data_IF_566708859617
#
_entry.id   IF_566708859617
#
_cell.length_a   1.000
_cell.length_b   1.000
_cell.length_c   1.000
_cell.angle_alpha   90.00
_cell.angle_beta   90.00
_cell.angle_gamma   90.00
#
_symmetry.space_group_name_H-M   'P 1'
#
loop_
_entity.id
_entity.type
_entity.pdbx_description
1 polymer ?
#
# COMPACT_ATOMS: atom_id res chain seq x y z
N UNK A 1 5.01 15.99 6.99
CA UNK A 1 3.46 15.41 6.60
C UNK A 1 3.28 15.21 5.25
N UNK A 2 2.57 13.95 5.17
CA UNK A 2 2.39 13.57 3.83
C UNK A 2 1.09 12.92 3.76
N UNK A 3 0.50 12.65 2.33
CA UNK A 3 -1.07 12.56 2.35
C UNK A 3 -1.22 10.48 2.24
N UNK A 4 -1.94 10.14 2.49
CA UNK A 4 -2.24 8.87 2.53
C UNK A 4 -1.98 8.47 0.84
N UNK A 5 -2.28 9.29 0.10
CA UNK A 5 -2.08 9.18 -1.80
C UNK A 5 -0.64 9.07 -1.75
N UNK A 6 -0.32 10.46 -0.94
CA UNK A 6 1.27 10.31 -1.45
C UNK A 6 2.42 9.29 -1.29
N UNK A 7 2.01 8.32 0.02
CA UNK A 7 2.46 7.61 0.41
C UNK A 7 2.44 6.45 -0.51
N UNK A 8 1.08 5.97 -0.71
CA UNK A 8 0.53 5.16 -1.73
C UNK A 8 1.17 5.46 -3.13
N UNK A 9 1.06 6.62 -3.72
CA UNK A 9 2.17 6.74 -5.23
C UNK A 9 3.93 6.37 -4.56
N UNK A 10 4.01 7.04 -3.67
CA UNK A 10 5.56 6.56 -3.54
C UNK A 10 6.01 4.95 -3.51
N UNK A 11 5.27 4.29 -2.77
CA UNK A 11 5.46 2.84 -2.49
C UNK A 11 5.26 2.10 -4.13
N UNK A 12 4.02 2.84 -4.81
CA UNK A 12 3.84 2.53 -6.30
C UNK A 12 4.58 2.65 -6.92
N UNK A 13 5.98 3.46 -6.99
CA UNK A 13 6.71 3.54 -7.71
C UNK A 13 8.14 2.88 -7.61
N UNK A 14 8.08 1.69 -6.20
CA UNK A 14 7.97 0.45 -5.90
C UNK A 14 8.42 -0.60 -6.45
N UNK A 15 7.07 -0.91 -6.87
CA UNK A 15 5.88 -1.86 -7.23
C UNK A 15 5.80 -1.86 -8.75
N UNK A 16 6.22 -0.51 -9.40
CA UNK A 16 6.41 -0.54 -10.70
C UNK A 16 7.62 0.23 -11.34
N UNK A 17 8.94 -0.54 -10.42
CA UNK A 17 10.20 -0.72 -10.88
C UNK A 17 10.62 0.80 -11.21
N UNK A 18 10.26 1.45 -10.49
CA UNK A 18 10.97 2.31 -10.18
C UNK A 18 10.34 3.50 -10.50
N UNK A 19 8.97 3.69 -11.65
CA UNK A 19 8.40 4.38 -12.13
C UNK A 19 7.06 4.45 -11.67
N UNK A 20 7.13 6.27 -11.50
CA UNK A 20 5.88 6.72 -10.37
C UNK A 20 4.97 7.01 -11.80
N UNK A 21 3.56 6.85 -11.10
CA UNK A 21 2.28 7.18 -12.07
C UNK A 21 1.48 7.74 -11.52
N UNK A 22 1.22 9.15 -11.88
CA UNK A 22 0.00 9.89 -11.22
C UNK A 22 -1.13 9.14 -10.97
N UNK A 23 -1.52 9.48 -10.03
CA UNK A 23 -2.94 8.35 -9.63
C UNK A 23 -4.11 9.13 -10.08
N UNK A 24 -4.95 8.57 -10.84
CA UNK A 24 -6.12 8.55 -11.35
C UNK A 24 -7.34 7.90 -10.50
N UNK A 25 -8.41 8.78 -10.58
CA UNK A 25 -9.92 8.13 -9.93
C UNK A 25 -10.93 8.22 -11.74
N UNK A 26 -10.62 8.79 -12.70
CA UNK A 26 -11.69 8.93 -14.17
C UNK A 26 -10.76 8.29 -14.66
N UNK A 27 -11.59 6.97 -15.30
CA UNK A 27 -11.33 6.16 -15.95
C UNK A 27 -11.77 6.59 -17.14
N UNK A 28 -13.26 6.90 -17.49
CA UNK A 28 -13.33 7.98 -18.44
C UNK A 28 -14.73 9.08 -18.81
N UNK A 29 -14.50 9.74 -19.60
CA UNK A 29 -15.81 10.71 -19.60
C UNK A 29 -16.72 10.52 -20.48
N UNK A 30 -18.22 10.57 -20.47
CA UNK A 30 -18.84 10.54 -21.25
C UNK A 30 -20.02 11.83 -21.45
N UNK A 31 -20.11 12.37 -22.33
CA UNK A 31 -20.58 13.41 -23.32
C UNK A 31 -21.76 12.81 -24.18
N UNK A 32 -23.00 12.75 -23.65
CA UNK A 32 -24.24 12.55 -24.70
C UNK A 32 -23.62 10.86 -25.27
N UNK A 33 -23.54 10.82 -26.49
CA UNK A 33 -23.03 9.59 -27.03
C UNK A 33 -21.76 9.24 -27.46
N UNK A 34 -20.84 10.20 -26.65
CA UNK A 34 -19.65 10.15 -27.22
C UNK A 34 -18.59 9.75 -25.71
N UNK A 35 -17.96 9.11 -26.31
CA UNK A 35 -16.76 8.79 -25.44
C UNK A 35 -15.49 9.33 -25.09
N UNK A 36 -15.17 10.82 -24.49
CA UNK A 36 -13.82 11.11 -24.68
C UNK A 36 -12.74 10.49 -23.45
N UNK A 37 -11.70 10.16 -24.45
CA UNK A 37 -10.57 9.01 -23.61
C UNK A 37 -9.59 10.60 -23.13
N UNK A 38 -9.40 9.70 -21.73
CA UNK A 38 -8.49 10.40 -21.04
C UNK A 38 -6.79 10.49 -21.41
N UNK A 39 -6.43 11.57 -21.72
CA UNK A 39 -4.96 11.63 -21.55
C UNK A 39 -4.30 10.58 -20.99
N UNK A 40 -3.25 9.63 -21.53
CA UNK A 40 -2.28 8.75 -20.75
C UNK A 40 -1.94 9.26 -19.57
N UNK A 41 -1.65 8.55 -18.45
CA UNK A 41 -1.06 9.15 -17.28
C UNK A 41 -0.10 9.35 -17.14
N UNK A 42 0.62 10.33 -16.78
CA UNK A 42 2.52 10.87 -16.91
C UNK A 42 2.68 9.66 -16.04
N UNK A 43 4.15 9.13 -16.78
CA UNK A 43 4.94 8.13 -16.24
C UNK A 43 6.39 9.03 -15.81
N UNK A 44 7.01 8.89 -15.24
CA UNK A 44 8.05 9.76 -14.57
C UNK A 44 9.24 8.33 -14.10
N UNK A 45 10.38 8.22 -14.47
CA UNK A 45 11.35 7.51 -13.82
C UNK A 45 12.37 8.54 -12.55
N UNK A 46 11.67 7.95 -11.47
CA UNK A 46 12.13 7.96 -10.07
C UNK A 46 13.56 7.64 -8.98
N UNK A 47 13.58 6.50 -9.42
CA UNK A 47 14.57 5.32 -8.59
C UNK A 47 14.85 4.29 -9.96
N UNK A 48 15.83 3.87 -9.96
CA UNK A 48 16.64 2.52 -10.89
C UNK A 48 15.90 1.47 -10.71
N UNK A 49 15.36 0.81 -11.73
CA UNK A 49 14.72 -0.54 -11.60
C UNK A 49 15.61 -1.91 -10.64
N UNK A 50 17.02 -1.32 -10.65
CA UNK A 50 17.45 -2.03 -9.26
C UNK A 50 17.07 -1.66 -7.92
N UNK A 51 17.17 -0.24 -8.02
CA UNK A 51 17.16 0.00 -6.49
C UNK A 51 15.50 -0.19 -6.03
N UNK A 52 14.66 -0.41 -7.27
CA UNK A 52 13.31 -0.45 -6.77
C UNK A 52 12.97 -2.39 -6.51
N UNK A 53 13.67 -2.93 -6.72
CA UNK A 53 14.22 -4.63 -6.68
C UNK A 53 14.41 -4.99 -5.68
N UNK A 54 15.55 -4.28 -5.20
CA UNK A 54 16.13 -4.36 -3.75
C UNK A 54 15.35 -3.73 -2.94
N UNK A 55 14.75 -2.89 -2.62
CA UNK A 55 13.35 -2.22 -1.72
C UNK A 55 12.18 -3.00 -1.81
N UNK A 56 11.89 -3.96 -2.70
CA UNK A 56 10.68 -5.13 -2.91
C UNK A 56 11.21 -5.90 -2.01
N UNK A 57 12.45 -6.62 -2.15
CA UNK A 57 13.08 -7.75 -1.71
C UNK A 57 13.27 -7.71 0.26
N UNK A 58 13.66 -6.61 0.08
CA UNK A 58 13.61 -5.75 2.02
C UNK A 58 12.57 -5.58 2.38
N UNK A 59 11.05 -5.08 1.49
CA UNK A 59 9.12 -4.93 1.33
C UNK A 59 9.03 -6.32 1.98
N UNK A 60 9.57 -7.40 1.02
CA UNK A 60 9.16 -8.74 1.37
C UNK A 60 10.01 -9.48 2.58
N UNK A 61 10.40 -9.27 3.08
CA UNK A 61 11.65 -9.67 3.66
C UNK A 61 10.92 -8.96 5.54
N UNK A 62 10.57 -8.08 5.35
CA UNK A 62 9.96 -7.33 6.61
C UNK A 62 8.54 -7.35 6.64
N UNK A 63 7.84 -8.30 5.57
CA UNK A 63 6.63 -9.28 5.79
C UNK A 63 6.73 -10.28 6.53
N UNK A 64 7.81 -11.22 5.93
CA UNK A 64 8.09 -12.51 6.08
C UNK A 64 8.55 -12.85 7.67
N UNK A 65 9.57 -11.45 8.02
CA UNK A 65 10.53 -11.68 9.32
C UNK A 65 9.82 -10.78 10.46
N UNK A 66 9.09 -10.05 10.36
CA UNK A 66 9.02 -8.76 10.97
C UNK A 66 7.56 -9.19 11.90
N UNK A 67 7.09 -8.70 12.60
CA UNK A 67 6.36 -8.44 14.12
C UNK A 67 4.54 -8.92 13.65
N UNK A 68 4.61 -8.73 11.91
CA UNK A 68 3.02 -8.85 11.47
C UNK A 68 3.28 -10.30 10.81
N UNK A 69 4.47 -11.11 10.87
CA UNK A 69 4.45 -12.42 10.11
C UNK A 69 3.22 -13.42 10.33
N UNK A 70 3.02 -13.47 12.10
CA UNK A 70 1.47 -14.14 12.08
C UNK A 70 0.09 -14.31 11.61
N UNK A 71 0.38 -13.02 10.99
CA UNK A 71 -1.48 -12.66 10.30
C UNK A 71 -1.10 -12.82 9.02
N UNK A 72 0.09 -13.02 8.02
CA UNK A 72 0.04 -12.96 6.66
C UNK A 72 -0.37 -14.17 6.06
N UNK A 73 -1.08 -13.90 5.45
CA UNK A 73 -1.34 -15.19 4.43
C UNK A 73 -0.06 -16.11 3.52
N UNK A 74 -0.60 -17.38 3.40
CA UNK A 74 0.29 -18.70 3.27
C UNK A 74 0.78 -18.79 1.62
N UNK A 75 -0.23 -18.46 1.14
CA UNK A 75 -0.87 -18.17 -0.40
C UNK A 75 -0.27 -17.14 -1.37
N UNK A 76 0.48 -16.26 -1.08
CA UNK A 76 0.26 -14.81 -1.60
C UNK A 76 1.77 -14.41 -1.05
N UNK A 77 3.00 -14.02 -2.23
CA UNK A 77 4.10 -13.08 -1.45
C UNK A 77 3.79 -11.97 -1.70
N UNK A 78 3.94 -11.26 -0.26
CA UNK A 78 3.59 -9.55 -0.25
C UNK A 78 5.12 -8.62 0.24
N UNK A 79 5.14 -7.68 -0.43
CA UNK A 79 5.63 -6.98 -0.24
C UNK A 79 5.17 -5.51 0.52
N UNK A 80 5.78 -5.41 1.87
CA UNK A 80 4.64 -3.91 2.91
C UNK A 80 5.73 -3.50 3.87
N UNK A 81 5.43 -2.76 4.65
CA UNK A 81 5.68 -2.23 6.15
C UNK A 81 4.80 -1.87 6.92
N UNK A 82 4.59 -2.13 8.22
CA UNK A 82 4.04 -1.64 9.22
C UNK A 82 4.51 -0.11 9.39
N UNK A 83 3.93 0.75 10.32
CA UNK A 83 3.53 2.19 10.40
C UNK A 83 3.13 2.20 11.39
N UNK A 84 3.88 2.86 13.02
CA UNK A 84 2.98 3.20 14.17
C UNK A 84 3.62 4.57 14.46
N UNK A 85 2.92 5.69 13.79
CA UNK A 85 3.43 7.26 14.55
C UNK A 85 2.60 7.80 15.31
N UNK A 86 3.35 8.42 16.67
CA UNK A 86 2.24 8.94 17.58
C UNK A 86 1.81 10.19 16.74
N UNK A 87 0.72 10.25 17.81
CA UNK A 87 -0.55 11.84 17.16
C UNK A 87 0.49 12.56 18.22
N UNK A 88 0.74 13.79 17.36
CA UNK A 88 1.12 15.17 18.69
C UNK A 88 -0.23 15.93 18.85
N UNK A 89 -0.17 15.93 20.07
CA UNK A 89 -1.04 16.59 21.04
C UNK A 89 -0.93 17.59 21.44
N UNK A 90 -1.20 18.91 21.54
CA UNK A 90 -0.41 20.25 21.78
C UNK A 90 1.00 20.45 22.22
N UNK A 91 1.65 20.12 21.07
CA UNK A 91 3.28 20.19 20.84
C UNK A 91 3.79 18.94 21.45
N UNK A 92 3.35 17.82 22.14
CA UNK A 92 3.75 16.45 22.94
C UNK A 92 3.52 15.63 22.10
N UNK A 93 4.10 14.64 21.69
CA UNK A 93 3.19 12.70 21.37
C UNK A 93 3.06 12.32 22.77
N UNK A 94 1.57 11.51 21.95
CA UNK A 94 0.77 11.12 23.07
C UNK A 94 1.31 9.46 22.53
N UNK A 95 1.94 8.42 23.83
CA UNK A 95 2.45 7.42 23.84
C UNK A 95 1.03 6.75 23.52
N UNK A 96 0.07 6.89 23.93
CA UNK A 96 -0.87 6.07 23.86
C UNK A 96 -2.08 6.38 22.77
N UNK A 97 -1.59 7.09 22.28
CA UNK A 97 -2.26 7.55 20.47
C UNK A 97 -1.57 7.23 19.46
N UNK A 98 -1.68 6.73 18.69
CA UNK A 98 -1.02 6.23 17.34
C UNK A 98 -2.35 6.74 16.23
N UNK A 99 -1.29 6.70 15.28
CA UNK A 99 -1.66 6.12 13.70
C UNK A 99 -1.35 5.03 13.51
N UNK A 100 -1.69 3.95 13.67
CA UNK A 100 -1.22 2.93 13.14
C UNK A 100 -1.56 2.18 11.24
N UNK A 101 -0.39 1.86 10.76
CA UNK A 101 -0.56 1.62 9.21
C UNK A 101 0.24 0.33 8.90
N UNK A 102 -0.32 -0.38 7.26
CA UNK A 102 0.51 -1.02 6.69
C UNK A 102 0.43 -0.04 5.30
N UNK A 103 1.47 0.13 4.61
CA UNK A 103 1.23 0.06 3.17
C UNK A 103 2.36 -1.28 2.16
N UNK A 104 1.78 -1.16 0.99
CA UNK A 104 2.21 -2.44 0.45
C UNK A 104 1.91 -2.74 -0.98
N UNK A 105 2.22 -3.73 -1.93
CA UNK A 105 1.56 -4.39 -2.60
C UNK A 105 1.77 -6.07 -2.90
N UNK A 106 1.06 -6.14 -3.86
CA UNK A 106 0.81 -7.95 -4.33
C UNK A 106 0.25 -8.05 -5.51
N UNK A 107 0.38 -9.15 -5.85
CA UNK A 107 1.63 -10.02 -5.54
C UNK A 107 3.14 -9.26 -5.33
N UNK A 108 3.90 -9.68 -4.60
CA UNK A 108 4.99 -8.86 -4.67
C UNK A 108 5.87 -8.88 -6.13
N UNK A 109 6.35 -10.02 -6.21
CA UNK A 109 7.19 -10.08 -7.72
C UNK A 109 6.31 -9.72 -9.17
N UNK A 110 4.99 -9.40 -9.65
CA UNK A 110 4.25 -8.87 -10.09
C UNK A 110 3.08 -7.83 -9.95
N UNK A 111 3.43 -7.00 -8.90
CA UNK A 111 2.08 -6.53 -8.23
C UNK A 111 1.14 -6.22 -9.73
N UNK A 112 -0.18 -5.93 -8.69
CA UNK A 112 -1.49 -5.92 -8.98
C UNK A 112 -1.92 -5.18 -8.41
N UNK A 113 -1.73 -4.85 -7.53
CA UNK A 113 -2.76 -4.10 -6.22
C UNK A 113 -1.86 -3.37 -5.06
N UNK A 114 -1.71 -2.07 -5.26
CA UNK A 114 -0.90 -1.45 -3.83
C UNK A 114 -2.01 -0.55 -3.06
N UNK A 115 -1.78 -0.80 -1.97
CA UNK A 115 -2.67 -0.78 -0.69
C UNK A 115 -2.34 -0.28 0.53
N UNK A 116 -2.75 1.36 1.18
CA UNK A 116 -2.76 1.53 2.59
C UNK A 116 -3.40 1.23 3.06
N UNK A 117 -3.33 0.74 4.21
CA UNK A 117 -4.50 0.84 5.63
C UNK A 117 -3.93 1.82 6.59
N UNK A 118 -4.87 2.64 7.38
CA UNK A 118 -4.91 3.44 7.92
C UNK A 118 -5.35 3.45 9.16
N UNK A 119 -5.19 3.22 10.12
CA UNK A 119 -5.88 3.46 11.48
C UNK A 119 -5.60 4.76 12.65
N UNK A 120 -6.38 5.17 12.88
CA UNK A 120 -6.04 6.66 13.58
C UNK A 120 -7.06 5.77 14.65
N UNK A 121 -5.69 5.94 15.74
CA UNK A 121 -6.42 5.97 17.61
C UNK A 121 -7.33 4.25 17.67
N UNK A 122 -6.42 3.14 17.04
CA UNK A 122 -7.20 1.81 16.98
C UNK A 122 -7.44 1.73 18.50
N UNK A 123 -8.41 1.01 19.25
CA UNK A 123 -8.87 0.60 20.24
C UNK A 123 -8.10 -0.52 20.45
N UNK A 124 -7.63 -1.27 19.75
CA UNK A 124 -7.43 -2.84 20.29
C UNK A 124 -5.70 -2.75 20.37
N UNK A 125 -5.13 -2.09 19.77
CA UNK A 125 -3.71 -1.93 19.98
C UNK A 125 -3.21 -0.81 19.36
N UNK A 126 -2.42 -0.11 19.86
CA UNK A 126 -1.34 0.91 19.59
C UNK A 126 -0.59 0.79 17.71
N UNK A 127 -0.28 -1.06 17.88
CA UNK A 127 0.79 -1.02 16.48
C UNK A 127 0.09 -1.42 15.53
N UNK A 128 0.78 -1.69 13.94
CA UNK A 128 0.32 -1.21 12.98
C UNK A 128 0.62 -2.65 12.55
N UNK A 129 1.57 -3.69 13.13
CA UNK A 129 1.62 -5.00 13.00
C UNK A 129 0.33 -5.74 13.45
N UNK A 130 -0.26 -5.41 14.27
CA UNK A 130 -1.41 -6.15 15.30
C UNK A 130 -2.75 -5.68 15.06
N UNK A 131 -2.76 -4.47 14.35
CA UNK A 131 -4.30 -3.73 13.73
C UNK A 131 -4.47 -3.94 12.18
N UNK A 132 -3.58 -2.57 11.83
CA UNK A 132 -3.57 -2.13 10.14
C UNK A 132 -3.16 -3.44 9.44
N UNK A 133 -2.24 -4.00 9.62
CA UNK A 133 -1.61 -4.99 8.90
C UNK A 133 -2.34 -6.66 8.59
N UNK A 134 -3.05 -7.12 9.60
CA UNK A 134 -3.79 -8.07 9.35
C UNK A 134 -4.80 -7.71 9.20
N UNK A 135 -5.69 -6.45 9.08
CA UNK A 135 -6.99 -5.86 8.38
C UNK A 135 -6.43 -6.18 6.95
N UNK A 136 -4.80 -5.24 6.75
CA UNK A 136 -4.77 -5.15 5.38
C UNK A 136 -4.50 -6.86 4.08
N UNK A 137 -4.28 -7.93 5.29
CA UNK A 137 -3.52 -9.11 4.87
C UNK A 137 -5.25 -9.53 4.44
N UNK A 138 -6.37 -9.32 5.39
CA UNK A 138 -7.30 -9.86 4.93
C UNK A 138 -8.23 -9.17 3.60
N UNK A 139 -7.83 -7.97 3.32
CA UNK A 139 -8.39 -7.55 2.37
C UNK A 139 -7.50 -7.53 0.91
N UNK A 140 -6.28 -8.40 1.05
CA UNK A 140 -5.43 -8.37 -0.28
C UNK A 140 -6.06 -9.94 -0.55
N UNK A 141 -6.28 -10.92 0.89
CA UNK A 141 -6.75 -12.39 0.19
C UNK A 141 -8.24 -12.16 -0.50
N UNK A 142 -9.52 -11.48 -0.12
CA UNK A 142 -10.33 -10.98 -0.83
C UNK A 142 -10.26 -10.36 -2.35
N UNK A 143 -9.55 -9.60 -2.69
CA UNK A 143 -8.76 -8.85 -3.43
C UNK A 143 -8.98 -10.50 -4.68
N UNK A 144 -7.73 -11.28 -4.29
CA UNK A 144 -7.03 -12.09 -4.90
C UNK A 144 -8.82 -13.14 -5.05
N UNK A 145 -9.40 -13.37 -4.02
CA UNK A 145 -10.35 -14.88 -4.70
C UNK A 145 -11.11 -13.51 -5.82
N UNK A 146 -11.69 -12.30 -5.71
CA UNK A 146 -12.67 -11.95 -6.60
C UNK A 146 -11.86 -11.69 -8.23
N UNK A 147 -10.44 -11.46 -7.93
CA UNK A 147 -9.18 -11.24 -9.43
C UNK A 147 -9.57 -12.42 -10.11
N UNK A 148 -9.43 -14.21 -8.99
CA UNK A 148 -9.12 -15.27 -9.57
C UNK A 148 -10.78 -15.97 -10.57
N UNK A 149 -11.70 -15.26 -9.95
CA UNK A 149 -13.07 -15.08 -10.61
C UNK A 149 -13.94 -14.28 -11.90
N UNK A 150 -12.52 -13.76 -12.12
CA UNK A 150 -12.96 -13.65 -14.03
C UNK A 150 -11.83 -14.23 -15.05
N UNK A 151 -11.95 -15.20 -15.18
CA UNK A 151 -10.97 -15.58 -16.16
C UNK A 151 -11.44 -17.28 -16.01
#
# INVERSE_FOLDING_TARGET
AVTPIQMLTAVNAIANRGVLIKPTIVEKIISGDKEVSLPQTKKTKVIEPETATQIRDMMIAAVNRGEAKWARPKNIEIAGKTGTAQIPISGHYDPTKTIASFVGFFPARRPQYTMLVSLTEPQTSPWGSETAAPLWFAIANQLLLLGSSRY
#
